data_IF_288450993130
#
_entry.id   IF_288450993130
#
_cell.length_a   1.000
_cell.length_b   1.000
_cell.length_c   1.000
_cell.angle_alpha   90.00
_cell.angle_beta   90.00
_cell.angle_gamma   90.00
#
_symmetry.space_group_name_H-M   'P 1'
#
loop_
_entity.id
_entity.type
_entity.pdbx_description
1 polymer ?
#
# COMPACT_ATOMS: atom_id res chain seq x y z
N UNK A 1 11.37 50.11 -27.88
CA UNK A 1 12.10 49.10 -27.31
C UNK A 1 11.43 49.13 -25.69
N UNK A 2 10.29 48.18 -26.04
CA UNK A 2 10.33 46.66 -24.39
C UNK A 2 9.45 45.92 -25.05
N UNK A 3 9.83 44.88 -25.25
CA UNK A 3 9.20 43.56 -25.45
C UNK A 3 9.06 42.91 -23.98
N UNK A 4 7.77 42.96 -23.20
CA UNK A 4 7.61 41.84 -21.88
C UNK A 4 7.85 40.60 -22.01
N UNK A 5 8.87 40.09 -21.98
CA UNK A 5 8.70 38.14 -22.12
C UNK A 5 8.02 37.76 -20.93
N UNK A 6 6.74 37.13 -21.08
CA UNK A 6 6.16 36.57 -20.07
C UNK A 6 6.46 35.44 -20.02
N UNK A 7 7.58 34.86 -19.21
CA UNK A 7 7.67 33.21 -19.09
C UNK A 7 6.67 32.83 -18.70
N UNK A 8 6.13 32.17 -19.04
CA UNK A 8 5.36 30.97 -19.04
C UNK A 8 6.08 30.11 -18.46
N UNK A 9 6.14 29.36 -17.00
CA UNK A 9 6.18 28.30 -16.47
C UNK A 9 5.76 27.05 -16.62
N UNK A 10 5.60 26.22 -17.52
CA UNK A 10 4.65 25.21 -17.37
C UNK A 10 5.57 24.44 -16.25
N UNK A 11 4.28 24.40 -15.51
CA UNK A 11 5.17 23.06 -14.21
C UNK A 11 4.14 22.08 -14.01
N UNK A 12 5.18 20.84 -14.70
CA UNK A 12 4.84 19.38 -14.89
C UNK A 12 3.76 18.95 -13.54
N UNK A 13 2.94 17.99 -13.89
CA UNK A 13 2.33 17.47 -12.76
C UNK A 13 3.54 16.95 -12.43
N UNK A 14 3.69 17.03 -10.69
CA UNK A 14 4.29 15.73 -9.91
C UNK A 14 3.77 14.77 -9.82
N UNK A 15 3.70 13.59 -9.96
CA UNK A 15 3.14 12.41 -9.76
C UNK A 15 4.07 11.68 -8.40
N UNK A 16 2.89 12.02 -7.52
CA UNK A 16 3.85 11.40 -6.18
C UNK A 16 3.96 9.88 -6.31
N UNK A 17 5.50 9.46 -5.83
CA UNK A 17 5.70 7.85 -6.00
C UNK A 17 4.51 7.35 -5.06
N UNK A 18 4.00 5.78 -5.41
CA UNK A 18 3.10 5.44 -5.21
C UNK A 18 3.43 4.54 -3.87
N UNK A 19 2.37 4.33 -3.35
CA UNK A 19 2.51 3.23 -1.82
C UNK A 19 3.78 1.85 -2.44
N UNK A 20 4.61 1.35 -1.78
CA UNK A 20 5.37 0.12 -2.94
C UNK A 20 5.07 -0.62 -1.45
N UNK A 21 4.72 -1.83 -1.86
CA UNK A 21 5.10 -2.80 -0.59
C UNK A 21 6.37 -3.53 -1.20
N UNK A 22 6.88 -3.62 0.16
CA UNK A 22 8.09 -4.03 -0.29
C UNK A 22 8.99 -5.28 0.62
N UNK A 23 8.04 -6.09 1.86
CA UNK A 23 8.33 -7.34 1.50
C UNK A 23 6.84 -7.62 2.45
N UNK A 24 6.45 -8.88 1.82
CA UNK A 24 5.16 -9.63 2.56
C UNK A 24 5.97 -11.09 3.45
N UNK A 25 5.69 -11.40 4.84
CA UNK A 25 6.10 -11.99 5.77
C UNK A 25 4.44 -12.82 5.81
N UNK A 26 4.18 -14.25 5.69
CA UNK A 26 2.50 -14.74 5.56
C UNK A 26 3.11 -16.19 6.76
N UNK A 27 2.30 -16.18 7.42
CA UNK A 27 2.89 -17.76 8.72
C UNK A 27 0.69 -17.99 8.98
N UNK A 28 1.09 -18.87 9.17
CA UNK A 28 -0.55 -19.60 9.67
C UNK A 28 -0.26 -19.55 11.07
N UNK A 29 -1.78 -19.52 11.77
CA UNK A 29 -2.07 -19.05 12.91
C UNK A 29 -3.30 -20.14 12.98
N UNK A 30 -3.25 -21.39 13.33
CA UNK A 30 -4.62 -22.08 13.83
C UNK A 30 -4.93 -22.13 12.55
N UNK A 31 -6.48 -21.91 12.17
CA UNK A 31 -7.17 -22.02 11.00
C UNK A 31 -7.11 -20.71 10.22
N UNK A 32 -5.97 -19.76 10.62
CA UNK A 32 -5.87 -18.03 9.85
C UNK A 32 -4.47 -17.85 9.46
N UNK A 33 -4.50 -16.98 8.93
CA UNK A 33 -3.23 -16.02 9.01
C UNK A 33 -2.99 -15.11 9.09
N UNK A 34 -1.67 -14.46 9.81
CA UNK A 34 -1.26 -13.57 9.80
C UNK A 34 -0.13 -13.13 8.88
N UNK A 35 0.05 -11.88 8.33
CA UNK A 35 0.46 -10.92 7.23
C UNK A 35 1.25 -9.94 7.90
N UNK A 36 2.58 -9.82 7.78
CA UNK A 36 3.45 -8.84 8.02
C UNK A 36 3.65 -7.84 7.33
N UNK A 37 3.60 -7.03 6.96
CA UNK A 37 3.88 -6.01 5.20
C UNK A 37 4.64 -4.58 5.87
N UNK A 38 5.43 -4.98 4.97
CA UNK A 38 6.36 -3.78 4.88
C UNK A 38 6.20 -2.81 3.81
N UNK A 39 6.14 -1.76 4.08
CA UNK A 39 5.21 -0.81 3.14
C UNK A 39 6.40 0.46 2.93
N UNK A 40 6.46 1.41 1.87
CA UNK A 40 7.18 2.09 1.64
C UNK A 40 6.13 3.26 1.08
N UNK A 41 6.16 4.50 1.90
CA UNK A 41 5.55 5.34 1.03
C UNK A 41 6.24 6.98 1.27
N UNK A 42 6.17 7.94 -0.07
CA UNK A 42 6.92 9.36 0.18
C UNK A 42 5.57 10.20 0.77
N UNK A 43 5.37 9.96 2.18
CA UNK A 43 4.68 10.26 2.90
C UNK A 43 4.62 12.17 3.64
N UNK A 44 3.99 12.66 3.85
CA UNK A 44 4.27 14.03 3.50
C UNK A 44 3.20 15.06 4.88
N UNK A 45 3.03 13.86 6.07
CA UNK A 45 2.49 13.88 7.04
C UNK A 45 0.96 13.55 7.16
N UNK A 46 -0.34 14.57 7.41
CA UNK A 46 -1.68 14.06 7.29
C UNK A 46 -2.05 14.75 6.22
N UNK A 47 -1.61 14.98 5.61
CA UNK A 47 -1.76 15.70 3.78
C UNK A 47 -1.67 13.90 2.87
N UNK A 48 -0.60 13.27 2.66
CA UNK A 48 -0.44 12.27 2.20
C UNK A 48 0.34 11.34 3.08
N UNK A 49 -0.33 9.74 2.86
CA UNK A 49 0.30 9.10 3.60
C UNK A 49 -0.22 7.39 3.23
N UNK A 50 0.26 6.55 3.46
CA UNK A 50 -0.45 5.11 2.98
C UNK A 50 -1.23 4.94 4.59
N UNK A 51 -2.52 4.96 4.30
CA UNK A 51 -3.85 4.52 4.98
C UNK A 51 -4.38 3.30 5.29
N UNK A 52 -3.58 2.53 4.34
CA UNK A 52 -3.98 0.71 4.45
C UNK A 52 -3.10 0.33 3.53
N UNK A 53 -3.58 -1.56 3.43
CA UNK A 53 -2.98 -2.17 2.90
C UNK A 53 -4.30 -3.37 3.15
N UNK A 54 -4.53 -3.99 1.82
CA UNK A 54 -5.64 -5.18 2.05
C UNK A 54 -4.92 -6.77 1.47
N UNK A 55 -5.34 -7.92 1.88
CA UNK A 55 -5.43 -9.10 1.29
C UNK A 55 -6.21 -9.54 0.87
N UNK A 56 -6.08 -9.49 -0.73
CA UNK A 56 -7.21 -10.21 -1.55
C UNK A 56 -6.51 -11.90 -1.98
N UNK A 57 -7.96 -12.14 -2.79
CA UNK A 57 -7.97 -13.52 -3.20
C UNK A 57 -7.53 -13.35 -4.31
N UNK A 58 -7.37 -14.50 -5.36
CA UNK A 58 -6.87 -14.05 -7.14
C UNK A 58 -8.25 -13.65 -7.91
N UNK A 59 -9.22 -13.97 -7.20
CA UNK A 59 -10.58 -13.26 -8.05
C UNK A 59 -10.67 -11.43 -8.29
N UNK A 60 -9.67 -11.20 -6.58
CA UNK A 60 -9.62 -9.64 -6.25
C UNK A 60 -10.74 -9.14 -5.20
N UNK A 61 -11.37 -10.59 -4.43
CA UNK A 61 -12.25 -10.26 -3.25
C UNK A 61 -11.42 -9.66 -2.06
N UNK A 62 -11.76 -9.07 -1.04
CA UNK A 62 -10.70 -8.80 -0.39
C UNK A 62 -11.34 -9.71 1.13
N UNK A 63 -10.34 -10.30 1.49
CA UNK A 63 -10.16 -11.34 2.73
C UNK A 63 -9.74 -10.78 3.76
N UNK A 64 -9.31 -9.22 3.93
CA UNK A 64 -8.85 -8.47 4.92
C UNK A 64 -8.36 -7.47 4.81
N UNK A 65 -8.90 -6.29 5.57
CA UNK A 65 -8.15 -4.63 5.62
C UNK A 65 -7.13 -4.48 6.98
N UNK A 66 -5.84 -3.88 6.89
CA UNK A 66 -5.54 -3.16 7.37
C UNK A 66 -5.62 -2.05 7.48
N UNK A 67 -6.09 -0.83 8.44
CA UNK A 67 -6.23 0.54 8.50
C UNK A 67 -4.92 1.16 9.22
N UNK A 68 -4.56 1.79 8.34
CA UNK A 68 -3.30 2.90 9.38
C UNK A 68 -3.80 4.34 9.15
N UNK A 69 -3.91 4.31 11.16
CA UNK A 69 -4.48 5.45 11.61
C UNK A 69 -3.61 6.97 11.71
N UNK A 70 -2.24 7.18 10.88
CA UNK A 70 -1.30 7.89 11.24
C UNK A 70 -0.53 7.72 9.94
N UNK A 71 0.20 8.95 9.57
CA UNK A 71 1.52 8.86 8.77
C UNK A 71 2.21 8.34 9.55
N UNK A 72 3.51 7.99 8.39
CA UNK A 72 4.79 7.14 8.86
C UNK A 72 6.03 8.28 8.38
N UNK A 73 5.92 9.36 7.97
CA UNK A 73 6.71 10.04 7.71
C UNK A 73 8.49 9.95 8.55
N UNK A 74 8.39 9.58 9.47
CA UNK A 74 10.22 9.57 10.15
C UNK A 74 10.19 8.11 10.67
N UNK A 75 8.98 6.92 9.77
CA UNK A 75 9.26 5.62 10.05
C UNK A 75 9.69 4.69 8.70
N UNK A 76 10.27 5.10 7.49
CA UNK A 76 10.05 4.89 6.42
C UNK A 76 11.45 3.84 6.26
N UNK A 77 11.08 2.49 5.90
CA UNK A 77 10.01 1.82 5.48
C UNK A 77 9.28 1.15 6.85
N UNK A 78 8.07 0.95 6.92
CA UNK A 78 7.57 0.59 8.41
C UNK A 78 7.04 -0.97 8.27
N UNK A 79 6.48 -1.46 9.06
CA UNK A 79 6.10 -2.69 9.22
C UNK A 79 4.56 -2.59 10.03
N UNK A 80 3.36 -3.07 8.94
CA UNK A 80 2.65 -3.29 10.24
C UNK A 80 1.78 -4.62 9.93
N UNK A 81 0.85 -5.15 10.75
CA UNK A 81 0.91 -6.89 10.82
C UNK A 81 -1.43 -6.59 10.56
N UNK A 82 -1.68 -7.80 10.29
CA UNK A 82 -2.84 -8.54 10.15
C UNK A 82 -2.94 -9.79 10.57
N UNK A 83 -3.92 -10.14 11.49
CA UNK A 83 -3.68 -11.20 12.07
C UNK A 83 -5.52 -11.51 12.20
N UNK A 84 -5.72 -13.03 11.51
CA UNK A 84 -7.07 -13.70 11.75
C UNK A 84 -8.05 -13.23 10.63
N UNK A 85 -6.72 -13.28 9.22
CA UNK A 85 -6.93 -13.32 8.17
C UNK A 85 -7.61 -14.96 7.81
N UNK A 86 -8.59 -15.16 6.95
CA UNK A 86 -9.99 -16.50 7.21
C UNK A 86 -8.96 -16.29 5.51
N UNK A 87 -8.53 -17.56 5.53
CA UNK A 87 -8.07 -18.04 3.99
C UNK A 87 -8.87 -19.43 3.69
N UNK A 88 -9.68 -19.27 2.32
CA UNK A 88 -10.21 -20.60 1.95
C UNK A 88 -9.66 -21.62 2.21
N UNK A 89 -9.75 -23.09 1.99
CA UNK A 89 -9.02 -24.32 1.73
C UNK A 89 -8.51 -24.64 0.36
N UNK A 90 -7.52 -24.97 -0.07
CA UNK A 90 -7.19 -24.86 -1.31
C UNK A 90 -6.53 -23.54 -2.08
N UNK A 91 -6.23 -22.51 -1.11
CA UNK A 91 -6.08 -21.51 -2.07
C UNK A 91 -4.66 -21.13 -1.74
N UNK A 92 -3.62 -21.21 -2.51
CA UNK A 92 -2.10 -21.37 -2.41
C UNK A 92 -1.68 -20.27 -2.52
N UNK A 93 -2.24 -19.17 -2.99
CA UNK A 93 -1.88 -17.32 -3.04
C UNK A 93 -2.84 -16.89 -2.73
N UNK A 94 -2.51 -15.27 -2.38
CA UNK A 94 -3.30 -14.33 -2.48
C UNK A 94 -2.48 -12.97 -2.84
N UNK A 95 -2.63 -11.93 -2.97
CA UNK A 95 -2.51 -10.92 -3.32
C UNK A 95 -2.34 -9.74 -2.35
N UNK A 96 -1.29 -9.17 -2.32
CA UNK A 96 -1.23 -7.46 -1.09
C UNK A 96 -1.23 -6.56 -1.97
N UNK A 97 -2.22 -5.80 -1.65
CA UNK A 97 -2.46 -3.79 -2.00
C UNK A 97 -2.56 -3.16 -1.16
N UNK A 98 -1.65 -1.92 -1.38
CA UNK A 98 -1.02 -0.90 -0.93
C UNK A 98 -2.51 0.47 -1.10
N UNK A 99 -2.65 0.88 -0.51
CA UNK A 99 -3.67 2.23 -0.30
C UNK A 99 -2.98 3.46 0.43
N UNK A 100 -3.33 4.75 -0.77
CA UNK A 100 -2.68 6.03 -0.34
C UNK A 100 -3.92 6.94 0.17
N UNK A 101 -3.79 7.52 0.95
CA UNK A 101 -5.02 8.23 1.59
C UNK A 101 -5.45 9.47 0.76
N UNK A 102 -5.13 9.96 -0.52
CA UNK A 102 -5.24 10.62 -1.67
C UNK A 102 -5.33 10.49 -2.63
N UNK A 103 -4.17 9.32 -3.54
CA UNK A 103 -4.72 8.49 -4.53
C UNK A 103 -5.32 7.40 -4.98
N UNK A 104 -5.90 6.74 -3.64
CA UNK A 104 -6.15 5.40 -3.58
C UNK A 104 -5.32 4.30 -3.74
N UNK A 105 -5.93 3.19 -4.05
CA UNK A 105 -5.42 1.95 -3.77
C UNK A 105 -4.52 2.19 -5.11
N UNK A 106 -3.34 1.63 -5.24
CA UNK A 106 -2.04 0.95 -6.02
C UNK A 106 -2.42 0.06 -7.38
N UNK A 107 -2.16 0.28 -8.30
CA UNK A 107 -2.42 -0.38 -9.11
C UNK A 107 -1.64 -1.30 -9.11
N UNK A 108 -0.75 -1.71 -8.72
CA UNK A 108 0.31 -3.48 -8.60
C UNK A 108 -0.53 -3.61 -6.92
N UNK A 109 -0.13 -5.28 -7.56
CA UNK A 109 -0.30 -6.19 -6.11
C UNK A 109 1.02 -7.03 -5.96
N UNK A 110 1.09 -7.13 -5.01
CA UNK A 110 2.13 -8.76 -4.03
C UNK A 110 2.25 -9.44 -4.08
N UNK A 111 2.34 -10.76 -4.95
CA UNK A 111 1.79 -12.15 -4.72
C UNK A 111 2.91 -12.77 -3.96
N UNK A 112 1.75 -13.38 -2.50
CA UNK A 112 2.32 -14.43 -1.99
C UNK A 112 1.89 -15.68 -2.19
N UNK A 113 2.87 -16.20 -1.80
CA UNK A 113 2.38 -17.76 -1.50
C UNK A 113 2.56 -18.67 0.20
N UNK A 114 1.48 -19.03 0.07
CA UNK A 114 0.73 -19.42 1.42
C UNK A 114 1.34 -20.88 1.87
N UNK A 115 2.53 -21.34 2.66
CA UNK A 115 3.21 -22.36 2.99
C UNK A 115 2.38 -22.96 4.08
#
# INVERSE_FOLDING_TARGET
MRYLILSLLLASPALADPSVIEKVAASQSGDTWRFDVTIRHPDTGWDHYADGWRVLDMDGNELGMRVLHHPHENEQPFTRSLSGVAIPDGVSQVQIQARCSVDGWGDETTLVTLN
#
